data_IF_381540003584
#
_entry.id   IF_381540003584
#
_cell.length_a   1.000
_cell.length_b   1.000
_cell.length_c   1.000
_cell.angle_alpha   90.00
_cell.angle_beta   90.00
_cell.angle_gamma   90.00
#
_symmetry.space_group_name_H-M   'P 1'
#
loop_
_entity.id
_entity.type
_entity.pdbx_description
1 polymer ?
#
# COMPACT_ATOMS: atom_id res chain seq x y z
N UNK A 1 -27.76 -14.81 19.91
CA UNK A 1 -27.50 -13.61 18.68
C UNK A 1 -26.33 -12.97 18.64
N UNK A 2 -25.72 -12.41 17.20
CA UNK A 2 -24.90 -11.61 16.72
C UNK A 2 -24.53 -10.76 17.60
N UNK A 3 -23.25 -10.60 17.98
CA UNK A 3 -23.04 -9.09 18.28
C UNK A 3 -23.22 -7.38 18.12
N UNK A 4 -23.37 -7.89 16.29
CA UNK A 4 -24.12 -6.88 15.85
C UNK A 4 -25.38 -6.56 16.56
N UNK A 5 -26.31 -7.15 16.82
CA UNK A 5 -27.58 -7.27 17.20
C UNK A 5 -27.74 -6.64 18.69
N UNK A 6 -27.15 -6.79 19.49
CA UNK A 6 -26.81 -6.68 20.72
C UNK A 6 -26.66 -5.67 21.06
N UNK A 7 -25.54 -4.23 19.83
CA UNK A 7 -25.33 -3.53 20.19
C UNK A 7 -26.49 -2.73 20.11
N UNK A 8 -27.30 -3.00 18.25
CA UNK A 8 -28.37 -2.01 18.13
C UNK A 8 -29.49 -2.17 19.13
N UNK A 9 -29.92 -3.37 19.94
CA UNK A 9 -30.47 -3.20 21.13
C UNK A 9 -30.28 -2.47 21.94
N UNK A 10 -28.87 -2.33 22.74
CA UNK A 10 -28.41 -1.41 23.30
C UNK A 10 -28.35 0.36 23.07
N UNK A 11 -28.29 0.02 21.68
CA UNK A 11 -28.51 1.68 21.33
C UNK A 11 -30.11 2.38 21.50
N UNK A 12 -31.20 1.47 20.78
CA UNK A 12 -32.18 1.36 21.10
C UNK A 12 -32.86 1.74 22.55
N UNK A 13 -32.36 1.06 23.48
CA UNK A 13 -32.60 0.80 25.14
C UNK A 13 -32.66 2.43 25.54
N UNK A 14 -30.88 2.75 24.90
CA UNK A 14 -30.08 3.97 25.53
C UNK A 14 -31.04 5.28 25.33
N UNK A 15 -31.75 5.16 23.54
CA UNK A 15 -32.48 6.24 23.02
C UNK A 15 -33.81 6.23 23.75
N UNK A 16 -34.49 5.50 24.61
CA UNK A 16 -35.76 5.32 25.28
C UNK A 16 -35.44 5.58 26.50
N UNK A 17 -34.44 6.24 27.06
CA UNK A 17 -34.08 6.61 28.68
C UNK A 17 -33.50 5.37 29.62
N UNK A 18 -33.38 4.28 29.03
CA UNK A 18 -32.96 3.16 30.17
C UNK A 18 -31.69 3.60 30.44
N UNK A 19 -31.49 3.64 31.66
CA UNK A 19 -30.45 3.53 32.68
C UNK A 19 -29.63 2.02 32.44
N UNK A 20 -28.27 2.18 32.31
CA UNK A 20 -27.36 1.17 32.08
C UNK A 20 -27.49 -0.26 32.68
N UNK A 21 -27.84 -0.02 33.90
CA UNK A 21 -28.12 -1.55 35.13
C UNK A 21 -29.48 -2.04 34.14
N UNK A 22 -30.25 -1.13 34.28
CA UNK A 22 -31.76 -1.66 33.52
C UNK A 22 -31.59 -2.77 32.00
N UNK A 23 -30.44 -1.63 30.85
CA UNK A 23 -29.87 -2.69 30.17
C UNK A 23 -29.29 -3.97 29.94
N UNK A 24 -28.06 -3.37 30.90
CA UNK A 24 -27.42 -4.80 31.96
C UNK A 24 -28.40 -6.22 32.38
N UNK A 25 -29.35 -5.95 32.80
CA UNK A 25 -30.61 -6.78 33.66
C UNK A 25 -31.53 -7.26 32.54
N UNK A 26 -31.80 -6.56 31.43
CA UNK A 26 -32.40 -7.15 30.25
C UNK A 26 -31.58 -8.09 29.03
N UNK A 27 -30.35 -7.59 29.37
CA UNK A 27 -29.53 -8.56 28.27
C UNK A 27 -29.45 -9.68 29.00
N UNK A 28 -30.02 -10.11 30.24
CA UNK A 28 -29.58 -11.20 31.08
C UNK A 28 -28.15 -11.65 31.35
N UNK A 29 -27.03 -10.32 30.84
CA UNK A 29 -26.00 -10.59 31.20
C UNK A 29 -24.84 -11.52 30.00
N UNK A 30 -25.86 -10.95 28.51
CA UNK A 30 -25.55 -11.74 27.49
C UNK A 30 -23.86 -10.55 27.39
N UNK A 31 -24.08 -9.45 27.85
CA UNK A 31 -22.41 -8.42 27.90
C UNK A 31 -22.37 -7.73 29.12
N UNK A 32 -20.79 -7.93 29.69
CA UNK A 32 -20.67 -7.39 30.61
C UNK A 32 -20.96 -5.46 30.96
N UNK A 33 -21.45 -5.49 32.47
CA UNK A 33 -21.47 -4.33 32.67
C UNK A 33 -20.47 -3.06 32.05
N UNK A 34 -19.37 -3.22 32.41
CA UNK A 34 -18.29 -2.58 31.75
C UNK A 34 -18.16 -2.06 30.34
N UNK A 35 -18.73 -2.73 29.56
CA UNK A 35 -18.67 -3.13 28.14
C UNK A 35 -20.48 -2.04 27.48
N UNK A 36 -21.10 -2.03 28.48
CA UNK A 36 -22.53 -1.78 28.36
C UNK A 36 -22.14 0.13 28.54
N UNK A 37 -21.10 0.58 29.81
CA UNK A 37 -21.05 2.25 29.74
C UNK A 37 -19.60 2.28 29.04
N UNK A 38 -19.01 1.54 28.44
CA UNK A 38 -17.91 2.26 27.06
C UNK A 38 -18.89 2.49 25.89
N UNK A 39 -20.22 1.43 25.70
CA UNK A 39 -21.14 2.07 24.53
C UNK A 39 -21.78 3.05 24.54
N UNK A 40 -22.19 2.74 25.49
CA UNK A 40 -22.67 4.33 26.10
C UNK A 40 -21.98 5.73 25.99
N UNK A 41 -20.82 5.62 26.91
CA UNK A 41 -19.89 6.64 26.44
C UNK A 41 -19.82 7.15 24.69
N UNK A 42 -19.18 5.98 24.13
CA UNK A 42 -19.18 5.52 22.36
C UNK A 42 -20.57 6.62 22.18
N UNK A 43 -21.34 6.18 22.44
CA UNK A 43 -22.73 6.69 22.03
C UNK A 43 -22.93 8.33 21.98
N UNK A 44 -22.64 8.85 23.30
CA UNK A 44 -22.79 10.16 23.81
C UNK A 44 -21.75 10.80 22.96
N UNK A 45 -20.65 10.45 22.53
CA UNK A 45 -19.19 10.94 21.97
C UNK A 45 -19.74 11.25 20.74
N UNK A 46 -19.92 9.97 19.55
CA UNK A 46 -20.05 9.66 18.25
C UNK A 46 -21.54 9.56 17.63
N UNK A 47 -21.97 9.04 18.56
CA UNK A 47 -23.67 8.87 18.07
C UNK A 47 -23.56 7.24 17.93
N UNK A 48 -22.66 6.57 17.54
CA UNK A 48 -22.81 5.16 16.92
C UNK A 48 -21.79 4.17 18.13
N UNK A 49 -21.75 3.03 18.35
CA UNK A 49 -20.85 2.73 18.77
C UNK A 49 -19.53 1.13 17.50
N UNK A 50 -18.97 2.22 17.84
CA UNK A 50 -17.46 1.47 16.70
C UNK A 50 -16.17 0.54 17.52
N UNK A 51 -16.92 -0.40 17.20
CA UNK A 51 -15.49 -1.18 17.70
C UNK A 51 -14.25 -1.49 16.77
N UNK A 52 -13.55 -0.94 16.38
CA UNK A 52 -12.38 -0.72 15.60
C UNK A 52 -11.36 -1.64 15.98
N UNK A 53 -10.71 -2.40 15.20
CA UNK A 53 -9.54 -2.95 15.59
C UNK A 53 -8.22 -2.14 16.19
N UNK A 54 -7.86 -2.75 17.64
CA UNK A 54 -6.95 -1.75 18.20
C UNK A 54 -6.09 -1.59 16.48
N UNK A 55 -5.19 -0.74 16.65
CA UNK A 55 -4.02 -0.57 15.24
C UNK A 55 -3.02 -1.53 16.18
N UNK A 56 -2.58 -2.48 15.02
CA UNK A 56 -1.42 -3.23 15.14
C UNK A 56 -0.26 -3.04 15.32
N UNK A 57 1.14 -3.64 15.43
CA UNK A 57 2.27 -3.38 15.68
C UNK A 57 2.34 -2.49 15.04
N UNK A 58 3.27 -1.56 14.66
CA UNK A 58 4.13 -0.28 13.70
C UNK A 58 4.71 -0.89 13.14
N UNK A 59 5.33 -1.06 11.84
CA UNK A 59 6.46 -1.15 11.06
C UNK A 59 7.49 -0.46 11.40
N UNK A 60 8.47 -0.93 12.10
CA UNK A 60 9.82 -0.37 12.34
C UNK A 60 10.76 -0.12 11.44
N UNK A 61 10.76 -1.00 10.17
CA UNK A 61 12.38 -1.34 9.16
C UNK A 61 11.22 -0.69 8.26
N UNK A 62 10.63 -0.42 7.54
CA UNK A 62 9.27 -0.83 6.32
C UNK A 62 8.83 0.66 6.69
N UNK A 63 9.03 1.76 6.78
CA UNK A 63 8.42 3.35 7.03
C UNK A 63 8.35 3.84 5.81
N UNK A 64 7.44 4.80 5.64
CA UNK A 64 7.39 5.63 4.58
C UNK A 64 8.80 6.48 4.43
N UNK A 65 9.32 7.21 5.06
CA UNK A 65 10.66 7.77 5.73
C UNK A 65 11.64 6.85 4.74
N UNK A 66 11.98 5.38 5.43
CA UNK A 66 13.21 4.53 4.63
C UNK A 66 12.21 3.74 3.08
N UNK A 67 11.38 4.33 2.71
CA UNK A 67 10.76 4.03 1.19
C UNK A 67 11.54 4.80 0.46
N UNK A 68 11.16 6.47 0.74
CA UNK A 68 11.64 7.29 -0.09
C UNK A 68 13.22 7.48 0.01
N UNK A 69 13.90 7.31 1.31
CA UNK A 69 15.31 7.49 1.34
C UNK A 69 15.79 5.96 0.18
N UNK A 70 15.37 4.52 -0.10
CA UNK A 70 15.86 3.70 -1.17
C UNK A 70 15.26 4.57 -2.40
N UNK A 71 14.49 4.96 -2.35
CA UNK A 71 13.50 5.36 -3.61
C UNK A 71 15.03 6.50 -4.70
N UNK A 72 15.33 7.60 -3.53
CA UNK A 72 16.12 8.36 -3.90
C UNK A 72 17.84 7.63 -4.29
N UNK A 73 18.51 6.73 -3.65
CA UNK A 73 19.41 5.97 -3.44
C UNK A 73 19.26 5.08 -4.62
N UNK A 74 18.11 5.05 -5.25
CA UNK A 74 18.44 4.39 -6.31
C UNK A 74 17.98 4.91 -7.67
N UNK A 75 17.38 5.87 -7.93
CA UNK A 75 17.33 7.05 -8.56
C UNK A 75 19.09 7.93 -8.89
N UNK A 76 19.80 7.97 -7.72
CA UNK A 76 20.96 8.55 -7.58
C UNK A 76 22.23 7.26 -8.34
N UNK A 77 21.81 6.04 -8.11
CA UNK A 77 23.19 5.15 -8.54
C UNK A 77 22.12 3.35 -9.11
N UNK A 78 21.64 3.43 -10.47
CA UNK A 78 20.82 2.91 -10.83
C UNK A 78 21.50 1.31 -10.63
N UNK A 79 22.50 0.73 -10.71
CA UNK A 79 23.29 -0.63 -11.15
C UNK A 79 23.57 -0.70 -8.88
N UNK A 80 23.03 -0.89 -8.60
CA UNK A 80 23.25 -1.55 -7.07
C UNK A 80 22.39 -2.52 -6.65
N UNK A 81 23.80 -4.07 -6.37
CA UNK A 81 22.59 -4.51 -6.00
C UNK A 81 21.85 -4.54 -4.26
N UNK A 82 20.99 -5.85 -4.25
CA UNK A 82 20.54 -5.62 -2.47
C UNK A 82 21.42 -5.95 -1.17
N UNK A 83 22.34 -6.33 -1.84
CA UNK A 83 23.18 -6.75 -0.34
C UNK A 83 23.72 -5.45 -0.48
N UNK A 84 24.60 -4.51 -1.25
CA UNK A 84 25.12 -2.56 -1.10
C UNK A 84 24.19 -2.07 -0.26
N UNK A 85 22.77 -2.06 -1.14
CA UNK A 85 21.91 -1.50 -0.60
C UNK A 85 21.20 -1.52 1.03
N UNK A 86 21.38 -2.40 1.72
CA UNK A 86 21.33 -3.23 2.54
C UNK A 86 22.41 -2.82 3.66
N UNK A 87 23.61 -2.51 3.37
CA UNK A 87 25.02 -1.95 3.90
C UNK A 87 25.12 -0.31 3.94
N UNK A 88 24.32 0.39 2.63
CA UNK A 88 24.54 1.17 2.52
C UNK A 88 22.98 2.10 3.78
N UNK A 89 21.86 1.54 3.64
CA UNK A 89 21.22 1.41 4.55
C UNK A 89 20.79 1.09 6.01
N UNK A 90 21.98 0.33 6.63
CA UNK A 90 21.72 -0.49 7.32
C UNK A 90 20.72 -1.79 8.42
N UNK A 91 19.69 -1.96 6.94
CA UNK A 91 17.93 -2.29 7.10
C UNK A 91 19.08 -3.81 6.24
N UNK A 92 18.44 -5.30 6.64
CA UNK A 92 17.97 -6.55 6.54
C UNK A 92 17.97 -6.14 4.54
N UNK A 93 18.84 -7.74 4.36
CA UNK A 93 18.17 -7.63 3.04
C UNK A 93 17.01 -8.08 2.35
N UNK A 94 16.34 -8.97 3.38
CA UNK A 94 14.70 -9.30 2.96
C UNK A 94 14.24 -8.13 3.10
N UNK A 95 14.39 -6.78 4.33
CA UNK A 95 13.70 -6.29 3.88
C UNK A 95 13.41 -5.04 3.23
N UNK A 96 15.01 -4.56 2.83
CA UNK A 96 15.07 -4.25 1.40
C UNK A 96 14.89 -4.61 0.32
N UNK A 97 14.56 -6.17 -0.17
CA UNK A 97 13.99 -6.80 -1.00
C UNK A 97 12.12 -6.61 -1.18
N UNK A 98 11.76 -6.80 -0.28
CA UNK A 98 9.94 -6.57 -0.21
C UNK A 98 9.88 -5.11 -0.03
N UNK A 99 10.39 -3.88 0.45
CA UNK A 99 10.46 -2.52 -0.19
C UNK A 99 10.58 -2.29 -1.69
N UNK A 100 11.76 -2.96 -1.97
CA UNK A 100 11.88 -2.67 -3.60
C UNK A 100 11.21 -3.38 -4.47
N UNK A 101 10.42 -5.25 -4.27
CA UNK A 101 9.65 -5.62 -4.80
C UNK A 101 7.45 -5.13 -4.46
N UNK A 102 7.64 -4.84 -3.63
CA UNK A 102 5.94 -5.10 -3.44
C UNK A 102 6.05 -3.39 -2.85
N UNK A 103 6.55 -2.37 -1.99
CA UNK A 103 6.57 -0.91 -2.17
C UNK A 103 6.57 -0.30 -3.77
N UNK A 104 7.89 -0.59 -3.66
CA UNK A 104 8.82 0.27 -5.18
C UNK A 104 7.77 -0.41 -6.78
N UNK A 105 7.22 -2.00 -6.54
CA UNK A 105 7.23 -2.06 -7.56
C UNK A 105 8.31 -3.03 -8.46
N UNK A 106 9.64 -2.82 -8.16
CA UNK A 106 10.54 -3.06 -8.88
C UNK A 106 10.82 -4.35 -9.34
N UNK A 107 11.25 -4.70 -10.62
CA UNK A 107 11.40 -6.18 -11.20
C UNK A 107 12.44 -6.48 -11.64
N UNK A 108 13.59 -7.00 -11.24
CA UNK A 108 14.48 -7.51 -11.71
C UNK A 108 14.48 -7.97 -13.25
N UNK A 109 15.22 -6.93 -13.84
CA UNK A 109 15.23 -7.32 -15.21
C UNK A 109 16.10 -7.84 -15.87
N UNK A 110 16.38 -8.38 -16.60
CA UNK A 110 17.80 -9.06 -17.30
C UNK A 110 18.61 -8.06 -18.08
N UNK A 111 19.48 -7.91 -18.09
CA UNK A 111 20.40 -7.21 -19.23
C UNK A 111 20.68 -8.07 -20.40
N UNK A 112 20.43 -7.48 -21.55
CA UNK A 112 20.80 -8.52 -22.77
C UNK A 112 21.68 -7.51 -23.34
N UNK A 113 22.88 -8.71 -23.85
CA UNK A 113 24.01 -7.80 -24.62
C UNK A 113 23.64 -7.49 -25.60
N UNK A 114 23.87 -6.39 -26.13
CA UNK A 114 23.78 -6.06 -27.50
C UNK A 114 25.52 -5.53 -28.09
N UNK A 115 25.74 -5.40 -29.59
CA UNK A 115 26.93 -4.92 -30.18
C UNK A 115 26.84 -3.25 -29.64
N UNK A 116 27.70 -2.72 -29.61
CA UNK A 116 28.13 -1.88 -29.11
C UNK A 116 28.43 -0.62 -30.77
N UNK A 117 27.03 -0.02 -30.63
CA UNK A 117 27.26 1.21 -31.60
C UNK A 117 28.18 2.61 -31.81
N UNK A 118 28.65 3.06 -33.05
CA UNK A 118 29.84 3.70 -32.91
C UNK A 118 28.75 5.05 -33.33
N UNK A 119 28.98 6.20 -33.12
CA UNK A 119 28.07 7.47 -33.27
C UNK A 119 28.23 7.45 -34.89
N UNK A 120 28.97 7.05 -35.79
CA UNK A 120 28.55 7.27 -36.91
C UNK A 120 27.64 6.33 -37.62
N UNK A 121 27.43 4.93 -37.15
CA UNK A 121 26.10 3.83 -37.37
C UNK A 121 25.15 4.39 -36.48
N UNK A 122 25.03 5.00 -35.11
CA UNK A 122 23.90 5.89 -34.92
C UNK A 122 23.04 6.61 -36.01
N UNK A 123 24.10 7.81 -36.58
CA UNK A 123 23.18 8.38 -37.74
C UNK A 123 22.84 8.00 -38.87
N UNK A 124 23.56 6.65 -39.34
CA UNK A 124 23.18 6.25 -40.80
C UNK A 124 21.92 5.30 -40.47
N UNK A 125 21.92 4.28 -38.89
CA UNK A 125 20.38 3.90 -38.58
C UNK A 125 19.12 4.83 -38.66
N UNK A 126 19.52 5.88 -37.73
CA UNK A 126 18.56 7.10 -37.92
C UNK A 126 18.02 7.31 -38.82
N UNK A 127 19.25 7.84 -39.91
CA UNK A 127 18.81 8.33 -41.36
C UNK A 127 17.72 7.03 -42.32
N UNK A 128 18.53 6.28 -42.25
CA UNK A 128 17.17 5.07 -42.90
C UNK A 128 15.97 4.78 -42.00
N UNK A 129 15.57 5.14 -41.15
CA UNK A 129 14.94 4.67 -40.53
C UNK A 129 13.71 6.01 -40.83
N UNK A 130 14.27 7.48 -40.92
CA UNK A 130 13.48 8.48 -41.17
C UNK A 130 13.44 8.58 -42.76
N UNK A 131 13.98 7.31 -43.80
CA UNK A 131 13.97 7.58 -45.03
C UNK A 131 12.91 6.39 -45.41
N UNK A 132 13.01 5.17 -44.48
CA UNK A 132 11.95 4.13 -44.46
C UNK A 132 10.28 4.69 -43.87
N UNK A 133 10.15 5.79 -42.95
CA UNK A 133 8.89 6.28 -42.60
C UNK A 133 8.73 7.29 -43.81
N UNK A 134 9.38 8.32 -43.82
CA UNK A 134 8.81 9.07 -45.36
C UNK A 134 7.94 7.97 -46.68
N UNK A 135 9.19 6.96 -47.17
CA UNK A 135 9.03 6.27 -48.78
C UNK A 135 7.98 5.28 -48.54
N UNK A 136 8.01 4.40 -47.24
CA UNK A 136 7.78 3.12 -47.08
C UNK A 136 5.43 3.15 -47.20
N UNK A 137 5.13 4.33 -47.34
CA UNK A 137 3.25 4.12 -47.07
C UNK A 137 3.26 4.83 -48.60
N UNK A 138 4.71 5.06 -49.04
CA UNK A 138 3.84 5.50 -50.61
C UNK A 138 3.80 4.61 -51.86
N UNK A 139 3.95 3.36 -51.61
CA UNK A 139 4.21 2.78 -52.59
C UNK A 139 3.14 1.46 -52.38
N UNK A 140 2.71 1.44 -51.11
CA UNK A 140 1.52 0.47 -50.77
C UNK A 140 0.58 1.20 -51.38
N UNK A 141 0.09 2.31 -51.53
CA UNK A 141 -0.95 3.54 -52.55
C UNK A 141 -0.75 3.48 -53.90
N UNK A 142 0.14 2.56 -55.08
CA UNK A 142 0.30 2.29 -56.06
C UNK A 142 -0.27 0.82 -56.66
N UNK A 143 -1.03 0.64 -56.39
CA UNK A 143 -1.55 -0.43 -56.54
C UNK A 143 -3.20 -0.16 -57.25
#
# INVERSE_FOLDING_TARGET
MKSKDIRKVVKTKYENDDGPAKIYRDLAGAVSLPTIKLWIKMINTSGFITLSSPPGCPRTVRTKAAIVKLKNRLNKKKQVSTRKLAKDMNISRTSIRRILCEDLGCKPYKKIKQPKLTNLQKHKRVKFTNWVLSNYSKDDTKK
#
